data_IF_264547855399
#
_entry.id   IF_264547855399
#
_cell.length_a   1.000
_cell.length_b   1.000
_cell.length_c   1.000
_cell.angle_alpha   90.00
_cell.angle_beta   90.00
_cell.angle_gamma   90.00
#
_symmetry.space_group_name_H-M   'P 1'
#
loop_
_entity.id
_entity.type
_entity.pdbx_description
1 polymer ?
#
# COMPACT_ATOMS: atom_id res chain seq x y z
N UNK A 1 -52.03 0.86 41.52
CA UNK A 1 -50.72 1.94 41.12
C UNK A 1 -49.57 1.33 41.79
N UNK A 2 -48.29 1.16 41.70
CA UNK A 2 -47.16 1.40 40.86
C UNK A 2 -46.23 0.35 41.51
N UNK A 3 -45.61 -0.62 40.47
CA UNK A 3 -44.41 -1.19 40.93
C UNK A 3 -44.35 -1.85 39.63
N UNK A 4 -43.25 -0.51 38.64
CA UNK A 4 -43.11 -1.16 37.58
C UNK A 4 -42.21 -0.18 37.24
N UNK A 5 -41.00 0.83 37.82
CA UNK A 5 -40.86 2.05 37.57
C UNK A 5 -39.04 2.19 38.29
N UNK A 6 -38.55 1.19 39.32
CA UNK A 6 -37.22 1.57 40.14
C UNK A 6 -36.30 0.62 39.26
N UNK A 7 -36.51 -0.05 38.51
CA UNK A 7 -35.53 -1.32 37.87
C UNK A 7 -34.65 -0.54 36.99
N UNK A 8 -35.30 0.96 36.41
CA UNK A 8 -34.45 1.81 35.32
C UNK A 8 -33.52 2.30 35.04
N UNK A 9 -33.36 2.85 36.75
CA UNK A 9 -32.13 4.19 36.98
C UNK A 9 -30.91 3.30 37.57
N UNK A 10 -30.90 2.25 37.94
CA UNK A 10 -29.88 1.15 37.97
C UNK A 10 -28.67 0.82 37.39
N UNK A 11 -29.20 0.82 35.63
CA UNK A 11 -28.29 0.30 34.68
C UNK A 11 -27.88 1.51 33.80
N UNK A 12 -28.23 2.93 33.97
CA UNK A 12 -27.06 4.06 33.18
C UNK A 12 -25.90 4.21 33.42
N UNK A 13 -25.64 4.13 34.63
CA UNK A 13 -24.06 4.91 35.47
C UNK A 13 -23.19 3.31 34.75
N UNK A 14 -23.76 2.26 34.35
CA UNK A 14 -23.03 1.11 34.40
C UNK A 14 -22.20 1.22 32.50
N UNK A 15 -23.25 1.95 31.91
CA UNK A 15 -22.59 2.00 30.58
C UNK A 15 -21.73 3.07 30.28
N UNK A 16 -21.42 3.81 31.23
CA UNK A 16 -20.88 5.41 31.03
C UNK A 16 -19.33 4.68 31.44
N UNK A 17 -18.90 3.62 31.82
CA UNK A 17 -17.61 3.48 32.30
C UNK A 17 -16.60 2.55 31.27
N UNK A 18 -17.76 2.24 30.20
CA UNK A 18 -16.91 1.62 29.03
C UNK A 18 -16.25 1.93 27.76
N UNK A 19 -16.37 4.08 27.89
CA UNK A 19 -15.67 5.01 27.20
C UNK A 19 -14.03 4.92 27.04
N UNK A 20 -13.52 4.41 28.58
CA UNK A 20 -12.17 4.79 28.68
C UNK A 20 -11.32 3.73 29.11
N UNK A 21 -11.58 2.37 28.12
CA UNK A 21 -10.61 1.62 28.17
C UNK A 21 -10.17 1.54 26.56
N UNK A 22 -10.09 2.42 26.22
CA UNK A 22 -9.32 3.03 24.86
C UNK A 22 -7.89 1.33 25.02
N UNK A 23 -8.15 0.67 24.01
CA UNK A 23 -6.98 0.35 23.58
C UNK A 23 -5.94 0.22 23.41
N UNK A 24 -5.02 0.30 24.31
CA UNK A 24 -3.53 0.89 24.40
C UNK A 24 -3.03 0.25 23.05
N UNK A 25 -2.99 1.02 22.20
CA UNK A 25 -2.51 1.14 20.76
C UNK A 25 -1.05 0.46 20.94
N UNK A 26 -0.56 -0.52 21.26
CA UNK A 26 0.61 -1.18 21.33
C UNK A 26 1.22 -1.58 19.84
N UNK A 27 -0.55 -1.86 19.52
CA UNK A 27 -0.38 -2.36 17.40
C UNK A 27 -0.43 -1.19 16.78
N UNK A 28 -0.11 0.33 16.81
CA UNK A 28 0.08 1.11 15.93
C UNK A 28 1.26 1.36 15.51
N UNK A 29 2.69 0.27 15.66
CA UNK A 29 3.82 0.31 15.22
C UNK A 29 3.53 0.49 13.54
N UNK A 30 2.45 -1.21 12.97
CA UNK A 30 2.12 -1.36 12.07
C UNK A 30 1.05 0.11 10.89
N UNK A 31 0.91 0.85 11.65
CA UNK A 31 -0.05 2.20 11.43
C UNK A 31 0.52 3.89 11.64
N UNK A 32 1.65 3.16 11.91
CA UNK A 32 2.84 4.50 12.02
C UNK A 32 4.09 4.39 10.91
N UNK A 33 4.24 3.17 10.73
CA UNK A 33 5.30 3.00 9.99
C UNK A 33 4.39 1.65 8.86
N UNK A 34 3.52 2.35 7.74
CA UNK A 34 2.70 1.14 7.35
C UNK A 34 3.83 0.36 6.53
N UNK A 35 3.76 -1.22 5.83
CA UNK A 35 4.67 -1.78 5.08
C UNK A 35 3.50 -1.97 3.65
N UNK A 36 3.91 -1.57 2.29
CA UNK A 36 3.10 -2.24 1.16
C UNK A 36 3.31 -3.48 1.03
N UNK A 37 2.57 -3.98 0.31
CA UNK A 37 3.08 -5.23 -0.20
C UNK A 37 4.20 -5.44 -1.48
N UNK A 38 5.01 -6.37 -1.15
CA UNK A 38 5.73 -7.00 -1.96
C UNK A 38 5.03 -7.56 -3.57
N UNK A 39 5.49 -6.79 -4.58
CA UNK A 39 4.94 -7.48 -5.80
C UNK A 39 5.32 -7.79 -6.86
N UNK A 40 5.22 -8.76 -7.94
CA UNK A 40 6.07 -9.52 -8.91
C UNK A 40 5.57 -8.62 -10.16
N UNK A 41 6.02 -7.49 -10.67
CA UNK A 41 5.60 -7.06 -12.45
C UNK A 41 6.36 -7.82 -13.40
N UNK A 42 4.99 -8.59 -14.54
CA UNK A 42 5.31 -8.74 -15.84
C UNK A 42 5.23 -7.39 -16.88
N UNK A 43 6.35 -7.00 -17.28
CA UNK A 43 6.05 -6.45 -18.42
C UNK A 43 6.11 -6.50 -20.20
N UNK A 44 4.92 -5.80 -20.66
CA UNK A 44 4.49 -6.39 -21.79
C UNK A 44 5.73 -6.45 -22.51
N UNK A 45 6.24 -7.03 -23.71
CA UNK A 45 7.23 -7.68 -24.48
C UNK A 45 7.52 -6.47 -25.27
N UNK A 46 7.27 -5.42 -25.06
CA UNK A 46 7.78 -4.38 -26.27
C UNK A 46 8.46 -3.58 -24.66
N UNK A 47 8.45 -3.49 -23.65
CA UNK A 47 8.38 -2.56 -22.76
C UNK A 47 10.30 -2.92 -22.56
N UNK A 48 11.13 -2.30 -22.34
CA UNK A 48 12.32 -1.78 -21.83
C UNK A 48 13.12 -2.50 -20.51
N UNK A 49 12.00 -2.23 -19.90
CA UNK A 49 11.97 -2.55 -18.47
C UNK A 49 12.06 -3.94 -17.87
N UNK A 50 11.77 -4.76 -18.87
CA UNK A 50 12.49 -6.39 -19.12
C UNK A 50 13.76 -6.58 -18.65
N UNK A 51 14.67 -5.75 -18.93
CA UNK A 51 15.81 -6.55 -19.09
C UNK A 51 16.53 -5.98 -17.13
N UNK A 52 15.53 -4.83 -17.10
CA UNK A 52 16.38 -4.45 -15.74
C UNK A 52 15.24 -5.99 -14.63
N UNK A 53 16.55 -6.48 -13.93
CA UNK A 53 16.08 -7.42 -12.98
C UNK A 53 15.67 -7.32 -11.52
N UNK A 54 14.24 -6.58 -11.89
CA UNK A 54 13.75 -6.24 -10.53
C UNK A 54 13.43 -7.04 -9.34
N UNK A 55 14.08 -7.08 -8.32
CA UNK A 55 13.72 -7.64 -6.98
C UNK A 55 13.42 -7.19 -6.16
N UNK A 56 12.90 -7.73 -4.92
CA UNK A 56 12.05 -6.97 -3.57
C UNK A 56 11.23 -5.71 -4.00
N UNK A 57 10.36 -5.66 -5.00
CA UNK A 57 9.24 -4.94 -5.62
C UNK A 57 8.64 -4.06 -4.38
N UNK A 58 8.37 -3.48 -3.92
CA UNK A 58 7.54 -2.90 -2.71
C UNK A 58 6.36 -1.52 -3.53
N UNK A 59 5.32 -2.15 -3.70
CA UNK A 59 4.59 -1.23 -3.49
C UNK A 59 4.22 -0.30 -2.82
N UNK A 60 4.56 1.33 -3.04
CA UNK A 60 4.40 2.68 -2.69
C UNK A 60 2.93 2.94 -2.60
N UNK A 61 2.41 3.67 -4.16
CA UNK A 61 1.12 4.08 -4.50
C UNK A 61 0.53 3.80 -5.68
N UNK A 62 -0.15 3.77 -5.48
CA UNK A 62 -1.39 3.28 -6.79
C UNK A 62 -1.86 4.80 -7.37
N UNK A 63 -1.60 5.31 -8.66
CA UNK A 63 -1.88 6.55 -9.23
C UNK A 63 -3.02 6.04 -10.49
N UNK A 64 -3.14 7.26 -10.98
CA UNK A 64 -3.80 7.06 -12.55
C UNK A 64 -3.31 6.39 -13.37
N UNK A 65 -2.32 6.85 -13.71
CA UNK A 65 -1.17 6.80 -14.71
C UNK A 65 -0.15 5.77 -14.30
N UNK A 66 -0.07 4.83 -13.05
CA UNK A 66 1.09 3.84 -12.89
C UNK A 66 1.29 3.69 -10.96
N UNK A 67 1.82 3.26 -11.47
CA UNK A 67 2.78 2.78 -9.53
C UNK A 67 3.81 3.68 -9.11
N UNK A 68 3.73 4.04 -8.08
CA UNK A 68 4.98 4.42 -7.51
C UNK A 68 5.71 2.91 -6.75
N UNK A 69 7.27 2.70 -7.00
CA UNK A 69 7.51 1.00 -6.22
C UNK A 69 8.86 1.63 -5.55
N UNK A 70 9.35 0.70 -4.54
CA UNK A 70 11.25 0.79 -4.61
C UNK A 70 11.05 -0.70 -5.14
N UNK A 71 12.26 -0.84 -5.40
CA UNK A 71 12.68 -2.06 -6.05
C UNK A 71 14.28 -1.86 -5.66
N UNK A 72 14.96 -3.43 -6.09
CA UNK A 72 16.19 -3.57 -6.05
C UNK A 72 16.59 -4.07 -7.69
N UNK A 73 17.48 -4.02 -8.06
CA UNK A 73 17.95 -4.64 -9.03
C UNK A 73 19.02 -6.00 -9.12
N UNK A 74 19.04 -6.03 -9.79
CA UNK A 74 20.22 -7.95 -10.42
C UNK A 74 22.00 -7.34 -10.10
N UNK A 75 21.79 -6.26 -10.33
CA UNK A 75 23.41 -5.43 -10.24
C UNK A 75 23.07 -4.38 -9.20
N UNK A 76 22.05 -4.16 -8.49
CA UNK A 76 22.62 -3.02 -7.08
C UNK A 76 21.41 -3.29 -5.60
N UNK A 77 22.09 -3.55 -5.07
CA UNK A 77 21.75 -3.80 -3.47
C UNK A 77 20.99 -2.87 -2.86
N UNK A 78 21.23 -1.72 -3.29
CA UNK A 78 20.25 -0.77 -3.34
C UNK A 78 18.82 -0.36 -3.41
N UNK A 79 17.68 -0.33 -2.65
CA UNK A 79 16.34 0.02 -3.53
C UNK A 79 16.44 1.76 -4.02
N UNK A 80 15.73 1.39 -5.13
CA UNK A 80 15.89 2.85 -6.00
C UNK A 80 14.08 3.25 -5.48
N UNK A 81 13.85 3.88 -5.53
CA UNK A 81 12.15 4.64 -5.77
C UNK A 81 11.86 4.68 -7.38
N UNK A 82 11.18 4.53 -7.93
CA UNK A 82 10.38 4.39 -9.50
C UNK A 82 9.15 4.31 -9.62
N UNK A 83 8.94 5.21 -11.02
CA UNK A 83 7.48 5.10 -11.41
C UNK A 83 7.56 4.35 -12.55
N UNK A 84 5.90 3.21 -12.77
CA UNK A 84 5.89 2.40 -13.58
C UNK A 84 4.92 2.57 -14.33
N UNK A 85 4.24 2.82 -15.00
CA UNK A 85 3.45 3.26 -16.04
C UNK A 85 2.03 1.78 -16.15
N UNK A 86 1.44 2.16 -16.01
CA UNK A 86 0.02 1.01 -16.04
C UNK A 86 0.48 0.36 -17.51
N UNK A 87 0.76 0.93 -18.77
CA UNK A 87 0.84 0.58 -20.67
C UNK A 87 2.18 0.19 -20.48
N UNK A 88 3.17 -0.39 -19.44
CA UNK A 88 4.23 -1.06 -19.16
C UNK A 88 4.05 -2.63 -19.15
N UNK A 89 2.71 -2.66 -18.17
CA UNK A 89 2.77 -3.57 -17.50
C UNK A 89 1.87 -5.20 -18.03
N UNK A 90 2.28 -6.56 -17.86
CA UNK A 90 0.88 -7.06 -18.46
C UNK A 90 0.24 -7.57 -17.34
N UNK A 91 1.07 -8.03 -16.41
CA UNK A 91 0.54 -8.30 -14.92
C UNK A 91 1.16 -8.08 -13.83
N UNK A 92 0.89 -7.77 -12.64
CA UNK A 92 0.97 -7.54 -11.27
C UNK A 92 0.60 -8.67 -10.42
N UNK A 93 1.14 -9.25 -9.78
CA UNK A 93 1.07 -10.43 -8.26
C UNK A 93 1.27 -9.89 -7.44
N UNK A 94 0.60 -9.46 -6.17
CA UNK A 94 1.30 -9.47 -4.90
C UNK A 94 1.55 -10.43 -4.05
N UNK A 95 2.86 -10.86 -3.69
CA UNK A 95 3.06 -11.91 -2.64
C UNK A 95 3.46 -11.46 -1.10
N UNK A 96 2.27 -12.08 -1.02
CA UNK A 96 1.76 -12.49 0.48
C UNK A 96 1.75 -11.26 1.22
N UNK A 97 0.56 -10.12 1.34
CA UNK A 97 0.40 -9.27 2.19
C UNK A 97 -0.18 -9.30 3.19
N UNK A 98 -0.01 -9.81 4.79
CA UNK A 98 -0.77 -9.97 5.72
C UNK A 98 -1.57 -11.45 5.82
N UNK A 99 -0.90 -12.30 5.31
CA UNK A 99 -1.73 -13.40 4.82
C UNK A 99 -2.84 -13.41 3.29
N UNK A 100 -2.51 -12.04 2.80
CA UNK A 100 -3.45 -12.35 1.82
C UNK A 100 -2.31 -12.24 0.68
N UNK A 101 -2.30 -13.50 0.03
CA UNK A 101 -2.26 -13.67 -1.83
C UNK A 101 -3.21 -12.76 -2.93
N UNK A 102 -2.57 -11.93 -3.52
CA UNK A 102 -3.41 -12.00 -4.52
C UNK A 102 -2.65 -11.16 -5.84
N UNK A 103 -3.03 -11.90 -7.26
CA UNK A 103 -2.87 -11.77 -8.23
C UNK A 103 -3.75 -10.74 -9.16
N UNK A 104 -3.36 -9.75 -9.58
CA UNK A 104 -4.25 -9.29 -10.46
C UNK A 104 -3.62 -9.36 -12.04
N UNK A 105 -4.34 -9.66 -13.25
CA UNK A 105 -3.73 -9.90 -14.45
C UNK A 105 -4.71 -11.31 -14.98
N UNK A 106 -5.93 -10.77 -15.66
CA UNK A 106 -5.59 -11.00 -17.23
C UNK A 106 -6.68 -10.54 -17.84
N UNK A 107 -6.39 -9.82 -19.17
CA UNK A 107 -6.70 -9.02 -20.62
C UNK A 107 -6.63 -7.23 -19.84
N UNK A 108 -5.72 -7.06 -20.90
CA UNK A 108 -5.52 -5.78 -21.68
C UNK A 108 -5.54 -4.58 -21.38
N UNK A 109 -6.17 -4.56 -20.29
CA UNK A 109 -6.14 -3.13 -19.16
C UNK A 109 -6.32 -3.32 -18.08
N UNK A 110 -5.33 -2.18 -16.93
CA UNK A 110 -5.94 -2.35 -15.60
C UNK A 110 -6.64 -1.13 -15.20
N UNK A 111 -8.19 -1.91 -15.17
CA UNK A 111 -9.50 -0.95 -14.68
C UNK A 111 -9.61 -0.99 -13.31
N UNK A 112 -10.09 -0.12 -13.22
CA UNK A 112 -10.59 0.61 -11.91
C UNK A 112 -10.67 -0.26 -10.44
N UNK A 113 -10.72 -1.62 -11.11
CA UNK A 113 -11.34 -1.89 -9.55
C UNK A 113 -9.99 -2.99 -8.94
N UNK A 114 -9.19 -3.36 -10.56
CA UNK A 114 -7.44 -3.77 -10.46
C UNK A 114 -6.75 -2.47 -9.34
N UNK A 115 -7.19 -1.19 -9.93
CA UNK A 115 -6.39 -0.53 -9.10
C UNK A 115 -7.04 -0.48 -7.88
N UNK A 116 -7.71 -0.10 -7.55
CA UNK A 116 -8.41 0.17 -6.14
C UNK A 116 -8.04 -1.07 -5.13
N UNK A 117 -7.80 -2.64 -5.70
CA UNK A 117 -7.38 -3.50 -5.14
C UNK A 117 -5.85 -3.50 -4.97
N UNK A 118 -4.67 -2.76 -5.64
CA UNK A 118 -3.67 -2.80 -5.55
C UNK A 118 -3.60 -1.45 -4.66
N UNK A 119 -4.40 -0.52 -4.92
CA UNK A 119 -4.15 0.74 -3.49
C UNK A 119 -4.50 0.49 -2.05
N UNK A 120 -5.32 -0.47 -2.13
CA UNK A 120 -5.42 -0.99 -0.67
C UNK A 120 -4.10 -1.60 -0.09
N UNK A 121 -3.57 -2.24 -0.47
CA UNK A 121 -2.23 -3.17 -0.32
C UNK A 121 -1.17 -2.16 -0.37
N UNK A 122 -1.03 -1.10 -1.04
CA UNK A 122 -0.08 -0.19 -1.04
C UNK A 122 0.37 0.48 -0.04
N UNK A 123 1.21 0.90 0.42
CA UNK A 123 1.91 1.52 1.47
C UNK A 123 1.42 2.88 1.94
N UNK A 124 1.03 3.67 0.41
CA UNK A 124 0.55 4.76 1.17
C UNK A 124 -1.28 5.09 0.30
N UNK A 125 -2.30 3.89 0.59
CA UNK A 125 -3.02 4.35 -0.14
C UNK A 125 -4.05 5.38 -0.47
N UNK A 126 -4.00 6.36 0.63
CA UNK A 126 -4.65 7.78 0.32
C UNK A 126 -3.81 8.67 -0.73
N UNK A 127 -2.33 7.80 -1.01
CA UNK A 127 -1.65 8.97 -1.99
C UNK A 127 -0.49 9.37 -1.35
N UNK A 128 0.52 9.82 -1.96
CA UNK A 128 1.83 11.25 -1.50
C UNK A 128 1.56 12.15 -1.57
N UNK A 129 1.46 12.85 -0.22
CA UNK A 129 1.78 14.38 -0.38
C UNK A 129 2.84 14.42 -1.12
N UNK A 130 3.38 15.79 -1.92
CA UNK A 130 4.53 16.25 -2.66
C UNK A 130 5.83 16.30 -1.39
N UNK A 131 5.60 16.73 -0.56
CA UNK A 131 6.80 16.61 0.54
C UNK A 131 6.82 15.55 1.28
N UNK A 132 5.75 14.19 1.28
CA UNK A 132 6.98 13.10 1.50
C UNK A 132 7.17 12.27 0.64
N UNK A 133 6.94 12.69 -0.63
CA UNK A 133 7.21 12.08 -1.87
C UNK A 133 9.06 12.46 -2.20
N UNK A 134 9.17 13.68 -1.76
CA UNK A 134 10.53 14.27 -2.06
C UNK A 134 11.53 13.72 -0.79
N UNK A 135 10.88 13.71 0.56
CA UNK A 135 11.34 12.72 1.33
C UNK A 135 11.95 11.32 1.32
N UNK A 136 10.92 10.72 0.90
CA UNK A 136 11.12 9.31 0.09
C UNK A 136 12.12 9.03 -0.56
N UNK A 137 11.85 10.33 -1.73
CA UNK A 137 13.22 9.85 -2.82
C UNK A 137 14.43 10.34 -1.99
N UNK A 138 15.52 11.59 -0.92
CA UNK A 138 15.81 12.05 -0.45
C UNK A 138 16.40 10.89 0.99
N UNK A 139 15.58 9.38 1.09
CA UNK A 139 15.56 8.84 2.14
C UNK A 139 16.42 7.68 1.13
N UNK A 140 16.27 7.13 0.06
CA UNK A 140 16.71 6.75 -1.16
C UNK A 140 18.04 7.25 -1.91
N UNK A 141 18.54 8.18 -1.30
CA UNK A 141 19.75 9.07 -2.16
C UNK A 141 19.29 9.50 -3.53
N UNK A 142 17.87 9.98 -3.70
CA UNK A 142 17.47 10.66 -5.32
C UNK A 142 17.51 11.74 -4.72
N UNK A 143 17.28 12.39 -6.12
CA UNK A 143 16.64 13.88 -6.07
C UNK A 143 15.16 14.23 -6.49
N UNK A 144 14.57 13.18 -7.10
CA UNK A 144 12.99 13.19 -6.89
C UNK A 144 12.67 11.31 -7.56
N UNK A 145 11.63 11.39 -7.48
CA UNK A 145 11.21 10.28 -8.16
C UNK A 145 11.62 9.93 -9.62
N UNK A 146 12.54 9.01 -10.16
CA UNK A 146 12.62 8.77 -11.27
C UNK A 146 11.64 7.57 -12.42
N UNK A 147 11.57 7.87 -13.69
CA UNK A 147 11.07 6.91 -14.25
C UNK A 147 11.72 5.61 -14.78
N UNK A 148 11.61 4.71 -14.13
CA UNK A 148 12.42 3.73 -14.95
C UNK A 148 12.63 3.88 -15.77
N UNK A 149 13.86 3.60 -17.00
CA UNK A 149 15.20 3.15 -17.67
C UNK A 149 15.49 1.81 -17.94
N UNK A 150 15.94 1.31 -18.89
CA UNK A 150 16.64 0.24 -19.15
C UNK A 150 18.25 0.25 -18.96
#
# INVERSE_FOLDING_TARGET
MSATRSVLFVLLPLLLVACHAGLQIEELTAARTPEGAFVTLEFNRASPLRALELRRVELLEVQQGGMLISATTGTDSRARLAFVSWDELKRVSAVDFKGMRWAAGHTEKYDSSHKNKLRLISRYPQGLSETLREQLAATFGQPGVETLSP
#
